data_IF_172741256208
#
_entry.id   IF_172741256208
#
_cell.length_a   1.000
_cell.length_b   1.000
_cell.length_c   1.000
_cell.angle_alpha   90.00
_cell.angle_beta   90.00
_cell.angle_gamma   90.00
#
_symmetry.space_group_name_H-M   'P 1'
#
loop_
_entity.id
_entity.type
_entity.pdbx_description
1 polymer ?
#
# COMPACT_ATOMS: atom_id res chain seq x y z
N UNK A 1 -4.56 20.31 4.74
CA UNK A 1 -3.96 18.83 5.60
C UNK A 1 -5.64 18.39 6.47
N UNK A 2 -6.03 17.82 5.88
CA UNK A 2 -7.65 17.10 6.32
C UNK A 2 -7.18 16.14 7.45
N UNK A 3 -8.13 16.66 8.58
CA UNK A 3 -8.10 16.71 9.98
C UNK A 3 -9.11 14.83 10.02
N UNK A 4 -7.81 14.05 9.19
CA UNK A 4 -9.06 12.72 10.13
C UNK A 4 -8.38 12.09 10.76
N UNK A 5 -9.47 11.70 11.58
CA UNK A 5 -8.96 10.94 13.20
C UNK A 5 -8.41 9.77 13.00
N UNK A 6 -6.92 9.15 13.28
CA UNK A 6 -6.62 8.09 12.87
C UNK A 6 -6.66 7.08 14.83
N UNK A 7 -7.46 6.33 14.19
CA UNK A 7 -7.32 4.80 15.55
C UNK A 7 -6.57 3.86 15.61
N UNK A 8 -5.83 3.59 16.42
CA UNK A 8 -4.64 2.79 16.12
C UNK A 8 -5.37 1.37 16.30
N UNK A 9 -6.97 0.94 16.31
CA UNK A 9 -7.34 -0.26 16.15
C UNK A 9 -6.90 -0.90 14.77
N UNK A 10 -7.40 0.60 13.79
CA UNK A 10 -7.59 0.59 12.27
C UNK A 10 -5.96 0.21 11.58
N UNK A 11 -5.08 0.26 13.17
CA UNK A 11 -3.72 0.34 11.96
C UNK A 11 -2.59 -0.93 12.60
N UNK A 12 -2.75 -1.70 11.21
CA UNK A 12 -2.27 -3.64 11.62
C UNK A 12 -0.66 -3.43 11.68
N UNK A 13 0.14 -3.35 12.53
CA UNK A 13 1.51 -3.40 11.55
C UNK A 13 2.24 -5.19 11.34
N UNK A 14 2.63 -5.26 10.39
CA UNK A 14 3.56 -6.92 10.13
C UNK A 14 4.93 -6.25 10.90
N UNK A 15 5.56 -7.68 12.11
CA UNK A 15 6.51 -6.97 12.69
C UNK A 15 7.22 -8.05 12.60
N UNK A 16 7.33 -9.53 11.41
CA UNK A 16 8.46 -10.06 11.45
C UNK A 16 9.43 -9.18 10.00
N UNK A 17 10.33 -9.78 10.74
CA UNK A 17 11.25 -8.86 9.82
C UNK A 17 11.74 -10.34 8.53
N UNK A 18 11.65 -11.88 8.79
CA UNK A 18 12.19 -12.77 8.34
C UNK A 18 11.43 -12.76 6.96
N UNK A 19 11.59 -11.96 5.88
CA UNK A 19 11.23 -12.43 4.47
C UNK A 19 11.01 -14.17 3.88
N UNK A 20 12.10 -14.33 4.48
CA UNK A 20 12.35 -15.79 4.20
C UNK A 20 11.45 -16.84 3.98
N UNK A 21 10.36 -16.50 5.13
CA UNK A 21 9.12 -17.52 5.33
C UNK A 21 7.80 -17.21 4.67
N UNK A 22 7.78 -17.49 3.23
CA UNK A 22 6.33 -17.10 2.99
C UNK A 22 5.21 -17.46 3.18
N UNK A 23 5.28 -18.32 3.77
CA UNK A 23 4.46 -19.59 4.75
C UNK A 23 3.69 -18.91 6.24
N UNK A 24 4.69 -18.45 6.62
CA UNK A 24 4.46 -17.74 7.93
C UNK A 24 4.01 -15.88 7.68
N UNK A 25 4.68 -15.56 6.63
CA UNK A 25 3.95 -14.29 5.82
C UNK A 25 2.47 -14.36 5.56
N UNK A 26 2.32 -15.07 4.96
CA UNK A 26 0.88 -15.45 4.62
C UNK A 26 0.21 -15.88 5.74
N UNK A 27 0.40 -16.30 6.94
CA UNK A 27 -0.20 -16.99 8.37
C UNK A 27 -0.75 -15.58 8.88
N UNK A 28 0.64 -14.91 8.95
CA UNK A 28 0.38 -14.00 9.87
C UNK A 28 -0.77 -12.69 9.19
N UNK A 29 -0.75 -12.27 7.81
CA UNK A 29 -1.24 -11.42 6.63
C UNK A 29 -2.60 -11.79 7.39
N UNK A 30 -2.98 -13.06 7.39
CA UNK A 30 -4.52 -14.05 7.20
C UNK A 30 -4.90 -13.30 8.56
N UNK A 31 -4.11 -13.56 10.09
CA UNK A 31 -4.80 -13.17 11.40
C UNK A 31 -4.53 -11.90 11.45
N UNK A 32 -4.08 -10.77 10.76
CA UNK A 32 -3.96 -9.28 11.02
C UNK A 32 -5.49 -8.97 10.01
N UNK A 33 -5.40 -9.62 9.11
CA UNK A 33 -6.52 -9.32 7.84
C UNK A 33 -7.91 -10.16 8.79
N UNK A 34 -8.33 -10.84 9.69
CA UNK A 34 -9.34 -11.26 10.56
C UNK A 34 -9.31 -10.41 11.27
N UNK A 35 -8.30 -9.97 12.50
CA UNK A 35 -8.32 -8.85 13.09
C UNK A 35 -8.91 -7.71 12.92
N UNK A 36 -8.31 -7.31 11.41
CA UNK A 36 -8.94 -5.86 10.88
C UNK A 36 -10.82 -6.31 10.85
N UNK A 37 -11.24 -6.97 10.15
CA UNK A 37 -12.50 -6.82 9.53
C UNK A 37 -13.68 -7.14 10.80
N UNK A 38 -13.03 -7.65 12.08
CA UNK A 38 -13.96 -8.43 13.06
C UNK A 38 -13.49 -6.65 14.07
N UNK A 39 -12.83 -5.57 13.85
CA UNK A 39 -13.01 -4.02 14.63
C UNK A 39 -14.28 -3.73 13.91
N UNK A 40 -14.65 -3.14 15.35
CA UNK A 40 -15.90 -2.17 15.31
C UNK A 40 -15.48 -0.89 15.53
N UNK A 41 -16.48 0.16 14.66
CA UNK A 41 -17.42 -0.54 13.35
C UNK A 41 -16.55 -1.32 12.62
N UNK A 42 -16.63 -1.65 11.94
CA UNK A 42 -16.02 -2.66 10.73
C UNK A 42 -15.93 -1.63 9.26
N UNK A 43 -13.99 -1.88 8.89
CA UNK A 43 -13.62 -0.79 8.11
C UNK A 43 -14.35 -1.18 7.10
N UNK A 44 -14.38 -0.51 5.70
CA UNK A 44 -15.26 -0.70 4.43
C UNK A 44 -14.15 -0.41 3.38
N UNK A 45 -12.87 -0.38 3.98
CA UNK A 45 -11.45 -0.31 2.85
C UNK A 45 -10.07 -0.52 3.41
N UNK A 46 -9.56 -0.81 2.62
CA UNK A 46 -8.20 -1.29 3.47
C UNK A 46 -6.75 -0.68 2.50
N UNK A 47 -6.20 0.13 3.43
CA UNK A 47 -5.25 0.57 2.30
C UNK A 47 -3.76 -0.63 2.81
N UNK A 48 -3.25 -1.43 1.78
CA UNK A 48 -1.66 -1.84 2.00
C UNK A 48 -0.89 -1.43 1.82
N UNK A 49 0.70 -1.44 2.96
CA UNK A 49 1.58 -1.00 2.61
C UNK A 49 2.22 -0.94 1.40
N UNK A 50 1.72 -2.34 0.10
CA UNK A 50 2.55 -3.11 -1.08
C UNK A 50 1.42 -3.42 -1.63
N UNK A 51 1.43 -3.92 -2.76
CA UNK A 51 1.06 -4.52 -4.10
C UNK A 51 0.88 -6.29 -3.61
N UNK A 52 1.91 -6.66 -3.35
CA UNK A 52 1.68 -8.25 -2.63
C UNK A 52 1.23 -7.89 -1.71
N UNK A 53 0.92 -7.44 -0.50
CA UNK A 53 0.09 -7.68 0.25
C UNK A 53 -1.22 -7.15 0.37
N UNK A 54 -1.58 -6.65 -0.48
CA UNK A 54 -2.62 -5.95 -1.27
C UNK A 54 -3.40 -7.36 -1.99
N UNK A 55 -2.94 -8.23 -2.94
CA UNK A 55 -2.96 -9.06 -3.57
C UNK A 55 -3.47 -10.00 -2.86
N UNK A 56 -2.63 -10.71 -1.42
CA UNK A 56 -2.61 -11.23 -0.51
C UNK A 56 -4.25 -11.27 0.19
N UNK A 57 -3.85 -9.52 0.95
CA UNK A 57 -5.44 -9.45 1.49
C UNK A 57 -7.00 -9.98 0.87
N UNK A 58 -6.51 -9.65 -0.29
CA UNK A 58 -7.87 -9.88 -1.48
C UNK A 58 -8.18 -10.93 -1.16
N UNK A 59 -7.44 -11.80 -1.53
CA UNK A 59 -7.44 -13.12 -1.16
C UNK A 59 -7.70 -13.98 -0.60
N UNK A 60 -7.14 -13.68 0.74
CA UNK A 60 -8.37 -14.57 2.08
C UNK A 60 -9.24 -13.28 2.11
N UNK A 61 -9.84 -11.94 1.91
CA UNK A 61 -11.12 -12.12 2.49
C UNK A 61 -12.01 -12.99 1.37
N UNK A 62 -11.76 -12.83 -0.18
CA UNK A 62 -12.15 -14.09 -0.91
C UNK A 62 -12.29 -15.37 -0.54
N UNK A 63 -11.60 -15.68 0.25
CA UNK A 63 -12.06 -17.56 0.93
C UNK A 63 -12.27 -17.09 2.34
N UNK A 64 -12.75 -15.64 2.93
CA UNK A 64 -13.87 -15.72 3.96
C UNK A 64 -15.05 -15.32 3.37
N UNK A 65 -15.45 -15.47 2.26
CA UNK A 65 -16.84 -14.94 1.16
C UNK A 65 -16.82 -13.63 1.31
N UNK A 66 -15.98 -12.31 1.52
CA UNK A 66 -16.18 -11.23 1.24
C UNK A 66 -15.68 -11.17 -0.22
N UNK A 67 -16.67 -10.21 -0.66
CA UNK A 67 -16.30 -9.51 -2.15
C UNK A 67 -15.66 -8.44 -2.08
N UNK A 68 -14.94 -7.85 -3.06
CA UNK A 68 -13.87 -6.75 -3.50
C UNK A 68 -14.42 -6.14 -4.67
N UNK A 69 -14.90 -4.90 -4.81
CA UNK A 69 -14.93 -4.03 -4.09
C UNK A 69 -16.35 -4.40 -3.38
N UNK A 70 -17.29 -4.96 -3.19
CA UNK A 70 -18.54 -4.74 -2.78
C UNK A 70 -18.66 -4.85 -1.58
N UNK A 71 -17.60 -5.38 -0.36
CA UNK A 71 -17.57 -5.83 0.83
C UNK A 71 -16.57 -4.12 1.41
N UNK A 72 -15.57 -4.85 0.70
CA UNK A 72 -14.23 -4.26 0.87
C UNK A 72 -13.54 -3.44 0.15
N UNK A 73 -13.39 -2.10 -0.04
CA UNK A 73 -12.50 -1.83 -0.93
C UNK A 73 -11.13 -1.96 -0.42
N UNK A 74 -10.12 -2.27 -1.63
CA UNK A 74 -8.63 -2.41 -1.10
C UNK A 74 -7.67 -1.57 -2.34
N UNK A 75 -6.57 -0.95 -1.86
CA UNK A 75 -5.39 -0.22 -2.34
C UNK A 75 -4.00 -0.39 -1.95
N UNK A 76 -3.58 -0.92 -2.93
CA UNK A 76 -2.39 -1.30 -2.95
C UNK A 76 -1.20 0.42 -2.55
N UNK A 77 -0.08 -0.45 -3.20
CA UNK A 77 1.07 0.71 -3.25
C UNK A 77 1.67 0.20 -4.26
N UNK A 78 2.74 0.91 -4.76
CA UNK A 78 4.39 0.17 -5.92
C UNK A 78 3.48 0.40 -7.26
N UNK A 79 2.36 0.03 -7.63
CA UNK A 79 1.66 -0.05 -8.86
C UNK A 79 2.58 -1.39 -9.96
N UNK A 80 3.11 -2.46 -8.63
CA UNK A 80 3.33 -3.51 -9.75
C UNK A 80 2.61 -4.25 -11.13
N UNK A 81 3.34 -4.90 -11.63
CA UNK A 81 2.75 -5.45 -13.05
C UNK A 81 1.67 -6.39 -12.39
N UNK A 82 1.55 -7.56 -11.28
CA UNK A 82 0.88 -7.97 -11.03
C UNK A 82 -0.54 -7.29 -9.97
N UNK A 83 -0.29 -6.56 -9.73
CA UNK A 83 -1.82 -5.59 -9.56
C UNK A 83 -2.75 -5.17 -10.95
N UNK A 84 -1.91 -5.28 -12.12
CA UNK A 84 -2.60 -5.36 -13.29
C UNK A 84 -3.33 -6.26 -13.66
N UNK A 85 -3.03 -6.93 -13.32
CA UNK A 85 -4.08 -8.60 -13.63
C UNK A 85 -4.49 -9.11 -12.29
N UNK A 86 -4.61 -8.18 -10.99
CA UNK A 86 -5.37 -8.98 -10.08
C UNK A 86 -6.80 -7.55 -10.12
N UNK A 87 -7.10 -7.02 -11.18
CA UNK A 87 -7.39 -5.51 -11.13
C UNK A 87 -7.39 -4.83 -9.98
N UNK A 88 -6.08 -4.41 -9.04
CA UNK A 88 -6.19 -3.56 -7.75
C UNK A 88 -5.61 -2.19 -8.07
N UNK A 89 -6.48 -1.48 -7.31
CA UNK A 89 -6.44 0.20 -7.38
C UNK A 89 -4.90 0.15 -6.08
N UNK A 90 -3.99 0.86 -7.12
CA UNK A 90 -2.97 0.95 -6.39
C UNK A 90 -1.73 2.34 -6.71
N UNK A 91 -0.81 3.22 -5.70
CA UNK A 91 -0.26 4.08 -5.78
C UNK A 91 1.14 3.92 -6.21
N UNK A 92 0.95 4.52 -7.23
CA UNK A 92 2.29 4.36 -8.20
C UNK A 92 3.62 5.57 -7.93
N UNK A 93 4.58 5.63 -7.42
CA UNK A 93 5.43 6.54 -7.23
C UNK A 93 6.41 6.38 -8.21
N UNK A 94 7.35 7.02 -8.74
CA UNK A 94 7.78 7.08 -10.00
C UNK A 94 9.25 7.00 -10.05
N UNK A 95 9.31 5.20 -9.75
CA UNK A 95 11.07 5.01 -9.66
C UNK A 95 11.66 5.18 -10.15
N UNK A 96 11.93 5.04 -11.51
CA UNK A 96 12.61 5.97 -12.05
C UNK A 96 13.31 6.91 -12.38
N UNK A 97 12.51 7.89 -12.06
CA UNK A 97 12.62 9.38 -11.92
C UNK A 97 13.37 9.61 -10.95
N UNK A 98 13.10 8.98 -9.64
CA UNK A 98 13.73 9.12 -7.95
C UNK A 98 14.97 8.39 -8.21
N UNK A 99 15.15 7.12 -8.93
CA UNK A 99 16.61 6.85 -9.00
C UNK A 99 17.47 7.55 -10.01
N UNK A 100 16.97 7.75 -11.18
CA UNK A 100 17.92 8.80 -11.75
C UNK A 100 18.20 9.94 -11.50
N UNK A 101 17.17 10.62 -10.62
CA UNK A 101 17.52 11.97 -10.01
C UNK A 101 18.63 11.72 -8.78
N UNK A 102 18.26 10.63 -7.78
CA UNK A 102 19.38 10.56 -6.99
C UNK A 102 20.97 9.93 -7.85
N UNK A 103 20.97 9.24 -8.32
CA UNK A 103 21.64 9.26 -9.63
C UNK A 103 22.47 10.31 -9.64
N UNK A 104 22.02 11.61 -10.47
CA UNK A 104 22.63 12.77 -10.51
C UNK A 104 23.00 13.35 -9.71
N UNK A 105 22.56 13.55 -8.57
CA UNK A 105 22.41 13.78 -7.37
C UNK A 105 24.09 13.80 -6.90
N UNK A 106 23.95 12.14 -7.09
CA UNK A 106 25.30 11.62 -6.03
C UNK A 106 26.56 12.12 -7.07
N UNK A 107 26.45 11.80 -8.36
CA UNK A 107 27.95 12.14 -9.22
C UNK A 107 28.22 13.26 -9.12
N UNK A 108 26.84 14.35 -9.02
CA UNK A 108 27.22 15.94 -8.87
C UNK A 108 28.29 16.47 -7.41
N UNK A 109 27.79 15.47 -6.43
CA UNK A 109 28.65 15.82 -5.54
C UNK A 109 30.13 15.02 -5.27
N UNK A 110 30.11 13.80 -5.86
CA UNK A 110 31.19 12.99 -6.45
C UNK A 110 32.28 13.94 -7.23
N UNK A 111 31.78 14.59 -8.15
CA UNK A 111 32.92 15.55 -8.80
C UNK A 111 33.00 17.06 -8.25
N UNK A 112 31.91 17.66 -7.41
CA UNK A 112 32.35 18.88 -7.05
C UNK A 112 32.57 18.82 -5.51
N UNK A 113 33.09 17.56 -5.00
CA UNK A 113 33.68 17.62 -3.69
C UNK A 113 32.64 18.26 -2.32
N UNK A 114 31.18 18.67 -2.83
CA UNK A 114 30.48 19.47 -1.82
C UNK A 114 29.56 17.98 -1.39
N UNK A 115 29.76 17.83 0.30
CA UNK A 115 28.84 16.58 1.02
C UNK A 115 27.64 17.77 1.83
N UNK A 116 28.00 18.84 2.22
CA UNK A 116 27.35 19.24 3.48
C UNK A 116 26.25 19.54 3.07
N UNK A 117 25.43 19.85 1.80
CA UNK A 117 24.22 20.22 1.46
C UNK A 117 23.47 19.25 1.08
N UNK A 118 22.08 19.20 1.59
CA UNK A 118 20.84 18.31 1.44
C UNK A 118 19.31 18.82 0.58
N UNK A 119 19.72 18.30 -0.89
CA UNK A 119 17.96 18.75 -1.52
C UNK A 119 17.08 17.79 -1.13
N UNK A 120 15.91 18.71 -0.40
CA UNK A 120 14.54 17.72 -0.85
C UNK A 120 14.18 17.47 -2.18
N UNK A 121 13.62 16.74 -2.57
CA UNK A 121 13.33 16.51 -3.80
C UNK A 121 12.59 15.61 -3.77
N UNK A 122 11.13 16.40 -3.80
CA UNK A 122 9.70 15.58 -3.79
C UNK A 122 9.32 15.09 -4.90
N UNK A 123 8.40 13.68 -5.01
CA UNK A 123 8.06 13.44 -6.42
C UNK A 123 6.03 13.21 -5.77
N UNK A 124 5.86 13.25 -7.04
CA UNK A 124 4.21 13.18 -6.40
C UNK A 124 3.80 12.09 -7.14
N UNK A 125 2.89 11.33 -6.20
CA UNK A 125 2.39 9.62 -6.64
C UNK A 125 1.28 9.98 -7.62
N UNK A 126 1.03 9.23 -8.31
CA UNK A 126 -0.16 9.24 -8.83
C UNK A 126 -1.42 7.48 -8.21
N UNK A 127 -2.59 8.58 -8.23
CA UNK A 127 -3.08 7.32 -7.76
C UNK A 127 -3.50 6.51 -9.51
N UNK A 128 -3.45 4.85 -9.52
CA UNK A 128 -3.71 4.15 -10.67
C UNK A 128 -5.13 3.46 -10.59
N UNK A 129 -5.95 3.81 -10.63
CA UNK A 129 -7.79 3.24 -10.25
C UNK A 129 -7.76 2.01 -11.34
N UNK A 130 -8.74 1.27 -10.47
CA UNK A 130 -8.95 0.02 -11.00
C UNK A 130 -10.20 -0.52 -10.53
N UNK A 131 -10.60 -2.02 -10.65
CA UNK A 131 -11.58 -2.58 -9.96
C UNK A 131 -11.92 -2.90 -8.25
N UNK A 132 -11.10 -3.00 -7.76
CA UNK A 132 -10.51 -3.39 -6.55
C UNK A 132 -11.59 -1.94 -5.15
N UNK A 133 -12.15 -0.59 -5.61
CA UNK A 133 -12.67 0.44 -5.24
C UNK A 133 -13.61 0.50 -5.61
N UNK A 134 -14.54 0.91 -4.67
CA UNK A 134 -16.20 1.25 -4.81
C UNK A 134 -16.59 2.44 -4.38
N UNK A 135 -17.02 3.48 -4.73
CA UNK A 135 -17.73 4.35 -4.89
C UNK A 135 -18.99 4.37 -3.21
N UNK A 136 -18.39 4.63 -1.91
CA UNK A 136 -19.72 5.05 -1.06
C UNK A 136 -20.84 5.93 -1.54
N UNK A 137 -21.69 5.69 -1.51
CA UNK A 137 -22.65 6.89 -1.56
C UNK A 137 -23.38 7.21 -0.34
N UNK A 138 -22.78 8.30 0.43
CA UNK A 138 -23.46 8.66 1.32
C UNK A 138 -25.30 8.72 0.81
N UNK A 139 -25.66 8.32 1.88
CA UNK A 139 -26.99 8.52 2.18
C UNK A 139 -27.12 9.63 2.54
N UNK A 140 -27.63 10.66 2.44
CA UNK A 140 -27.71 11.51 2.90
C UNK A 140 -28.73 12.39 3.98
#
# INVERSE_FOLDING_TARGET
KHNIPVYNNYVKQYLNSEFEDRENFKKEIKEITKELINTEPQPTAIFCFNDQVAILVKDILQDLGYKVPEDFSIVGFDNSKQVNLEDITSVAHPKEKVGEKAAKITLERINDGKFEYCEDVVFKPKLVKRGSVKRIRREG
#
